data_IF_408817737556
#
_entry.id   IF_408817737556
#
_cell.length_a   1.000
_cell.length_b   1.000
_cell.length_c   1.000
_cell.angle_alpha   90.00
_cell.angle_beta   90.00
_cell.angle_gamma   90.00
#
_symmetry.space_group_name_H-M   'P 1'
#
loop_
_entity.id
_entity.type
_entity.pdbx_description
1 polymer ?
#
# COMPACT_ATOMS: atom_id res chain seq x y z
N UNK A 1 -5.68 -12.74 -34.71
CA UNK A 1 -6.16 -13.15 -33.60
C UNK A 1 -4.81 -12.06 -32.67
N UNK A 2 -5.88 -11.44 -32.18
CA UNK A 2 -5.44 -10.17 -30.97
C UNK A 2 -5.57 -10.80 -29.69
N UNK A 3 -4.27 -12.03 -29.43
CA UNK A 3 -4.25 -11.70 -27.80
C UNK A 3 -3.76 -10.74 -27.15
N UNK A 4 -5.32 -10.19 -26.40
CA UNK A 4 -4.93 -9.10 -25.45
C UNK A 4 -3.91 -8.80 -24.82
N UNK A 5 -2.80 -8.55 -24.88
CA UNK A 5 -1.81 -8.54 -24.10
C UNK A 5 -2.56 -8.52 -22.70
N UNK A 6 -1.84 -9.16 -22.10
CA UNK A 6 -2.65 -9.04 -20.35
C UNK A 6 -1.93 -7.82 -19.23
N UNK A 7 -3.21 -7.07 -19.60
CA UNK A 7 -2.42 -6.12 -18.59
C UNK A 7 -1.69 -6.01 -17.29
N UNK A 8 -0.42 -5.26 -17.11
CA UNK A 8 0.23 -5.18 -16.10
C UNK A 8 -0.36 -5.53 -14.21
N UNK A 9 -0.35 -6.19 -13.78
CA UNK A 9 -1.17 -5.80 -12.50
C UNK A 9 -0.04 -5.35 -11.32
N UNK A 10 -0.18 -4.83 -10.39
CA UNK A 10 0.74 -4.39 -9.40
C UNK A 10 -0.32 -4.25 -8.04
N UNK A 11 0.76 -5.35 -7.20
CA UNK A 11 -0.43 -5.15 -5.70
C UNK A 11 0.86 -4.25 -4.98
N UNK A 12 0.29 -3.13 -3.99
CA UNK A 12 0.86 -2.89 -2.92
C UNK A 12 0.08 -2.82 -2.06
N UNK A 13 1.27 -2.88 -0.53
CA UNK A 13 1.29 -3.62 0.73
C UNK A 13 1.88 -2.58 1.53
N UNK A 14 0.73 -1.77 2.45
CA UNK A 14 1.25 -1.03 3.11
C UNK A 14 0.69 -1.37 5.35
N UNK A 15 1.63 -1.75 5.45
CA UNK A 15 1.98 -2.46 6.80
C UNK A 15 1.44 -1.55 7.94
N UNK A 16 0.69 -1.50 8.90
CA UNK A 16 0.35 -0.70 10.43
C UNK A 16 0.10 -1.19 11.57
N UNK A 17 0.04 -1.16 12.69
CA UNK A 17 -0.20 -1.78 13.78
C UNK A 17 -1.75 -2.51 14.14
N UNK A 18 -2.57 -1.89 13.06
CA UNK A 18 -4.24 -2.77 12.82
C UNK A 18 -4.29 -3.87 12.21
N UNK A 19 -3.14 -3.97 11.05
CA UNK A 19 -2.72 -5.03 10.08
C UNK A 19 -2.07 -4.18 9.07
N UNK A 20 -3.40 -4.58 7.92
CA UNK A 20 -2.16 -3.93 6.70
C UNK A 20 -3.58 -2.96 5.29
N UNK A 21 -2.88 -2.04 4.44
CA UNK A 21 -3.92 -2.16 3.59
C UNK A 21 -2.81 -2.13 2.40
N UNK A 22 -4.37 -2.60 1.86
CA UNK A 22 -3.57 -2.81 0.27
C UNK A 22 -4.30 -2.15 -1.01
N UNK A 23 -3.67 -2.28 -2.21
CA UNK A 23 -4.15 -1.63 -3.51
C UNK A 23 -3.78 -2.41 -4.70
N UNK A 24 -4.99 -3.08 -5.53
CA UNK A 24 -4.25 -3.39 -6.92
C UNK A 24 -4.40 -2.85 -7.94
N UNK A 25 -3.76 -2.24 -8.30
CA UNK A 25 -3.68 -1.42 -9.79
C UNK A 25 -3.19 -1.98 -11.29
N UNK A 26 -4.45 -2.28 -12.07
CA UNK A 26 -4.47 -2.57 -13.77
C UNK A 26 -4.04 -1.30 -14.53
N UNK A 27 -3.49 -2.29 -15.47
CA UNK A 27 -2.35 -1.13 -16.03
C UNK A 27 -1.98 0.50 -15.39
N UNK A 28 -2.38 1.49 -16.49
CA UNK A 28 -1.64 3.19 -15.50
C UNK A 28 -2.51 3.37 -14.28
N UNK A 29 -3.86 3.28 -14.99
CA UNK A 29 -4.72 4.14 -13.93
C UNK A 29 -6.09 3.53 -13.25
N UNK A 30 -6.19 2.53 -13.39
CA UNK A 30 -7.29 1.22 -13.07
C UNK A 30 -7.23 0.37 -11.58
N UNK A 31 -7.72 1.39 -10.26
CA UNK A 31 -7.94 0.81 -9.27
C UNK A 31 -9.21 -0.34 -9.19
N UNK A 32 -8.49 -1.32 -9.27
CA UNK A 32 -9.23 -3.03 -9.25
C UNK A 32 -9.95 -3.42 -8.19
N UNK A 33 -8.71 -3.12 -7.22
CA UNK A 33 -8.99 -4.14 -5.60
C UNK A 33 -8.20 -3.27 -4.96
N UNK A 34 -9.10 -3.02 -3.56
CA UNK A 34 -8.02 -2.31 -2.69
C UNK A 34 -8.98 -2.09 -1.14
N UNK A 35 -8.56 -2.05 -0.10
CA UNK A 35 -9.10 -2.10 1.29
C UNK A 35 -7.99 -2.24 1.93
N UNK A 36 -8.90 -2.49 3.52
CA UNK A 36 -7.64 -2.65 4.69
C UNK A 36 -8.19 -4.09 5.65
N UNK A 37 -7.09 -4.99 6.23
CA UNK A 37 -7.65 -5.86 6.69
C UNK A 37 -7.29 -5.39 7.96
N UNK A 38 -7.96 -5.67 9.28
CA UNK A 38 -7.57 -5.17 10.58
C UNK A 38 -7.43 -6.72 11.53
N UNK A 39 -5.78 -7.01 11.75
CA UNK A 39 -5.69 -8.20 12.43
C UNK A 39 -5.73 -7.95 13.73
N UNK A 40 -6.25 -8.50 14.39
CA UNK A 40 -6.00 -9.06 16.34
C UNK A 40 -5.07 -9.70 16.92
N UNK A 41 -5.07 -10.60 16.75
CA UNK A 41 -4.46 -11.64 16.69
C UNK A 41 -3.22 -12.19 15.84
N UNK A 42 -2.05 -13.49 16.23
CA UNK A 42 -0.93 -13.19 15.29
C UNK A 42 -1.07 -12.86 14.00
N UNK A 43 -0.38 -11.79 14.27
CA UNK A 43 -0.66 -10.52 13.27
C UNK A 43 -0.06 -10.77 12.20
N UNK A 44 1.75 -11.35 12.39
CA UNK A 44 2.35 -11.72 11.42
C UNK A 44 1.99 -12.67 10.44
N UNK A 45 1.45 -13.50 11.03
CA UNK A 45 1.66 -15.24 10.62
C UNK A 45 0.03 -14.44 9.97
N UNK A 46 -1.29 -13.90 9.83
CA UNK A 46 -1.89 -13.68 9.82
C UNK A 46 -2.22 -12.77 8.44
N UNK A 47 -1.34 -11.97 8.66
CA UNK A 47 -1.39 -11.02 7.76
C UNK A 47 -0.66 -11.33 6.68
N UNK A 48 0.55 -12.39 6.56
CA UNK A 48 1.52 -13.16 5.74
C UNK A 48 0.48 -13.97 5.15
N UNK A 49 -0.44 -15.05 5.36
CA UNK A 49 -1.65 -15.33 4.86
C UNK A 49 -2.33 -14.91 3.71
N UNK A 50 -3.11 -13.86 4.82
CA UNK A 50 -3.75 -12.96 3.54
C UNK A 50 -2.72 -12.22 2.18
N UNK A 51 -1.81 -11.49 2.28
CA UNK A 51 -0.94 -11.34 1.45
C UNK A 51 -0.69 -12.30 0.63
N UNK A 52 -0.09 -13.43 0.23
CA UNK A 52 -0.38 -15.18 0.02
C UNK A 52 -1.64 -14.99 -0.91
N UNK A 53 -2.68 -15.15 -0.24
CA UNK A 53 -3.97 -15.37 -1.00
C UNK A 53 -4.61 -14.65 -2.08
N UNK A 54 -3.76 -13.02 -1.43
CA UNK A 54 -3.84 -11.70 -2.85
C UNK A 54 -2.98 -12.11 -4.20
N UNK A 55 -1.75 -12.57 -3.46
CA UNK A 55 -0.49 -13.12 -4.56
C UNK A 55 -1.26 -13.75 -5.51
N UNK A 56 -1.87 -14.97 -5.09
CA UNK A 56 -1.77 -16.06 -5.75
C UNK A 56 -3.51 -15.20 -6.14
N UNK A 57 -4.43 -15.18 -6.39
CA UNK A 57 -5.74 -14.26 -6.58
C UNK A 57 -5.29 -13.51 -7.41
N UNK A 58 -4.41 -12.42 -7.59
CA UNK A 58 -4.41 -11.59 -8.60
C UNK A 58 -3.58 -11.34 -9.20
N UNK A 59 -2.18 -12.22 -9.00
CA UNK A 59 -1.27 -12.81 -10.02
C UNK A 59 -0.43 -11.22 -10.56
N UNK A 60 0.13 -10.48 -9.22
CA UNK A 60 0.34 -9.51 -9.68
C UNK A 60 2.39 -9.96 -10.59
N UNK A 61 2.21 -8.35 -11.19
CA UNK A 61 3.88 -8.57 -11.52
C UNK A 61 4.82 -8.13 -11.11
N UNK A 62 4.22 -7.35 -9.67
CA UNK A 62 5.37 -6.13 -8.93
C UNK A 62 4.51 -6.42 -7.73
N UNK A 63 5.38 -6.04 -6.42
CA UNK A 63 4.28 -6.02 -5.37
C UNK A 63 5.65 -5.12 -4.66
N UNK A 64 4.62 -3.92 -4.42
CA UNK A 64 5.09 -2.44 -3.98
C UNK A 64 5.03 -2.47 -2.36
N UNK A 65 6.27 -2.15 -1.60
CA UNK A 65 5.80 -2.15 -0.55
C UNK A 65 6.39 -0.45 0.35
N UNK A 66 6.47 -0.29 1.41
CA UNK A 66 7.04 1.28 2.21
C UNK A 66 8.68 0.22 2.66
N UNK A 67 9.23 1.26 2.62
CA UNK A 67 10.56 1.30 3.01
C UNK A 67 10.55 0.81 4.24
N UNK A 68 11.04 0.04 5.21
CA UNK A 68 10.45 0.25 6.99
C UNK A 68 12.17 0.71 7.62
N UNK A 69 13.07 0.47 5.96
CA UNK A 69 14.58 0.56 6.81
C UNK A 69 14.82 2.29 6.13
N UNK A 70 13.85 3.02 5.67
CA UNK A 70 14.44 3.73 5.73
C UNK A 70 14.77 5.08 6.49
N UNK A 71 15.68 6.34 6.02
CA UNK A 71 15.92 7.03 7.45
C UNK A 71 14.91 7.89 7.60
N UNK A 72 15.30 7.61 9.03
CA UNK A 72 13.98 9.08 9.05
C UNK A 72 12.59 8.04 10.06
N UNK A 73 12.45 7.02 9.93
CA UNK A 73 11.36 5.75 9.69
C UNK A 73 11.61 5.25 10.85
N UNK A 74 10.38 5.38 11.62
CA UNK A 74 10.72 4.27 13.07
C UNK A 74 9.13 3.30 13.26
N UNK A 75 9.92 2.03 12.42
CA UNK A 75 9.22 1.41 12.94
C UNK A 75 8.60 0.25 13.84
N UNK A 76 8.39 -0.47 13.97
CA UNK A 76 8.23 -1.52 15.12
C UNK A 76 8.70 -2.86 14.86
N UNK A 77 9.85 -3.53 15.73
CA UNK A 77 10.29 -4.93 15.18
C UNK A 77 9.63 -5.98 14.64
N UNK A 78 8.17 -5.62 14.99
CA UNK A 78 7.15 -6.99 14.51
C UNK A 78 7.06 -6.68 12.88
N UNK A 79 6.89 -5.40 12.94
CA UNK A 79 6.33 -4.78 11.06
C UNK A 79 7.69 -4.97 10.67
N UNK A 80 8.88 -4.94 11.11
CA UNK A 80 9.89 -5.04 10.41
C UNK A 80 10.41 -6.33 10.29
N UNK A 81 10.02 -7.29 11.19
CA UNK A 81 10.05 -8.73 10.75
C UNK A 81 8.92 -9.42 9.65
N UNK A 82 7.82 -8.82 9.73
CA UNK A 82 6.98 -9.23 8.55
C UNK A 82 7.37 -8.96 7.63
N UNK A 83 7.81 -7.33 7.23
CA UNK A 83 8.25 -7.01 5.91
C UNK A 83 9.31 -7.60 5.57
N UNK A 84 10.26 -8.62 6.26
CA UNK A 84 11.57 -9.04 5.71
C UNK A 84 10.64 -10.75 5.12
N UNK A 85 9.30 -11.21 5.55
CA UNK A 85 8.73 -12.62 5.12
C UNK A 85 8.01 -11.84 4.28
N UNK A 86 7.21 -10.86 3.86
CA UNK A 86 6.59 -10.90 2.46
C UNK A 86 7.54 -10.70 1.70
N UNK A 87 9.18 -10.05 2.07
CA UNK A 87 9.76 -10.03 0.79
C UNK A 87 10.23 -11.25 0.00
N UNK A 88 10.68 -12.32 1.50
CA UNK A 88 11.04 -13.77 1.30
C UNK A 88 9.58 -14.57 0.42
N UNK A 89 8.77 -14.14 0.72
CA UNK A 89 7.48 -14.65 -0.14
C UNK A 89 7.28 -14.24 -1.29
N UNK A 90 7.72 -12.77 -1.31
CA UNK A 90 7.78 -12.33 -2.68
C UNK A 90 9.29 -13.08 -4.23
N UNK A 91 10.12 -13.32 -2.97
CA UNK A 91 11.64 -13.44 -3.91
C UNK A 91 10.82 -15.51 -4.51
N UNK A 92 10.29 -16.06 -3.36
CA UNK A 92 10.17 -17.28 -4.04
C UNK A 92 8.87 -17.48 -4.51
N UNK A 93 7.97 -16.65 -5.11
CA UNK A 93 7.56 -16.39 -6.33
C UNK A 93 7.93 -15.78 -7.26
N UNK A 94 8.91 -15.61 -7.31
CA UNK A 94 9.84 -14.56 -8.67
C UNK A 94 9.00 -13.12 -9.03
N UNK A 95 8.64 -12.99 -7.81
CA UNK A 95 7.91 -11.53 -8.11
C UNK A 95 8.69 -10.35 -7.95
N UNK A 96 8.78 -9.11 -8.90
CA UNK A 96 9.39 -8.07 -8.35
C UNK A 96 9.31 -7.36 -6.85
N UNK A 97 10.16 -6.67 -6.13
CA UNK A 97 9.53 -5.98 -4.90
C UNK A 97 10.06 -4.84 -5.49
N UNK A 98 9.83 -3.62 -5.62
CA UNK A 98 9.73 -2.36 -5.16
C UNK A 98 9.23 -1.54 -3.68
N UNK A 99 10.09 -0.87 -2.86
CA UNK A 99 10.21 -0.17 -1.71
C UNK A 99 10.24 1.52 -2.15
N UNK A 100 9.44 1.96 -1.12
CA UNK A 100 9.13 3.47 -1.53
C UNK A 100 9.16 4.47 0.04
N UNK A 101 9.96 5.42 0.23
CA UNK A 101 9.96 6.07 1.56
C UNK A 101 8.86 6.78 1.59
N UNK A 102 8.49 7.17 2.50
CA UNK A 102 7.55 8.05 3.35
C UNK A 102 7.72 9.33 2.42
N UNK A 103 9.00 9.89 2.58
CA UNK A 103 9.23 10.95 1.98
C UNK A 103 9.32 11.45 0.44
N UNK A 104 9.96 10.40 0.15
CA UNK A 104 9.35 9.83 -1.69
C UNK A 104 8.13 10.37 -1.89
N UNK A 105 7.22 9.43 -1.43
CA UNK A 105 5.84 9.16 -1.50
C UNK A 105 5.07 10.84 -0.94
N UNK A 106 5.38 11.29 -0.25
CA UNK A 106 4.86 12.70 0.03
C UNK A 106 5.66 13.36 -1.19
N UNK A 107 6.90 13.76 -1.22
CA UNK A 107 7.27 14.37 -2.44
C UNK A 107 6.55 14.32 -4.13
N UNK A 108 5.95 12.57 -4.09
CA UNK A 108 5.64 13.04 -5.58
C UNK A 108 4.07 13.31 -5.35
N UNK A 109 3.12 12.65 -4.71
CA UNK A 109 1.86 13.23 -4.09
C UNK A 109 1.70 14.71 -3.79
N UNK A 110 2.47 14.89 -3.32
CA UNK A 110 2.40 16.98 -2.72
C UNK A 110 3.60 17.25 -3.46
N UNK A 111 4.35 16.86 -4.04
CA UNK A 111 5.36 18.18 -4.15
C UNK A 111 6.37 18.59 -3.13
N UNK A 112 6.04 18.04 -2.17
CA UNK A 112 6.26 18.61 -0.57
C UNK A 112 6.84 17.75 0.26
N UNK A 113 8.24 17.24 0.88
CA UNK A 113 8.66 16.17 1.57
C UNK A 113 7.95 16.22 2.81
N UNK A 114 7.34 17.88 3.46
CA UNK A 114 6.94 17.98 4.60
C UNK A 114 5.55 17.74 4.86
N UNK A 115 4.41 17.09 3.78
CA UNK A 115 3.41 17.01 4.02
C UNK A 115 2.62 15.99 4.72
N UNK A 116 1.45 15.77 5.13
CA UNK A 116 0.99 15.21 6.19
C UNK A 116 0.30 14.03 5.65
N UNK A 117 -0.30 12.95 5.97
CA UNK A 117 -1.27 11.91 5.21
C UNK A 117 -2.46 11.97 5.01
N UNK A 118 -2.89 12.92 5.58
CA UNK A 118 -4.50 13.48 5.34
C UNK A 118 -4.33 14.01 4.07
N UNK A 119 -3.40 15.13 3.73
CA UNK A 119 -3.20 16.27 2.53
C UNK A 119 -3.25 15.10 0.99
N UNK A 120 -1.99 13.74 1.56
CA UNK A 120 -1.81 12.83 0.45
C UNK A 120 -3.26 12.05 0.69
N UNK A 121 -4.01 11.62 1.27
CA UNK A 121 -5.41 11.32 1.38
C UNK A 121 -6.29 12.17 0.40
N UNK A 122 -6.88 12.92 0.62
CA UNK A 122 -7.46 13.97 0.20
C UNK A 122 -6.97 14.09 -1.92
N UNK A 123 -5.77 14.14 -2.17
CA UNK A 123 -5.35 13.99 -3.34
C UNK A 123 -5.74 12.88 -4.31
N UNK A 124 -5.56 11.98 -3.33
CA UNK A 124 -5.58 10.18 -3.72
C UNK A 124 -7.26 9.94 -4.02
N UNK A 125 -8.03 10.67 -3.37
CA UNK A 125 -9.72 10.88 -3.21
C UNK A 125 -10.13 11.74 -4.21
N UNK A 126 -9.32 12.55 -4.59
CA UNK A 126 -10.12 13.33 -5.32
C UNK A 126 -9.18 12.48 -7.47
N UNK A 127 -8.11 11.96 -7.43
CA UNK A 127 -7.92 11.17 -8.20
C UNK A 127 -8.70 10.05 -8.42
N UNK A 128 -9.14 9.05 -7.76
CA UNK A 128 -10.09 8.31 -7.48
C UNK A 128 -11.44 8.54 -6.77
N UNK A 129 -12.56 9.31 -7.20
CA UNK A 129 -13.16 9.66 -6.37
C UNK A 129 -14.39 8.76 -6.31
N UNK A 130 -14.64 7.46 -6.99
CA UNK A 130 -15.25 6.70 -7.01
C UNK A 130 -15.45 5.66 -6.13
N UNK A 131 -14.00 5.67 -6.48
CA UNK A 131 -13.64 4.37 -5.40
C UNK A 131 -13.16 5.02 -3.64
N UNK A 132 -12.89 5.77 -3.39
CA UNK A 132 -11.90 6.41 -2.40
C UNK A 132 -12.94 7.65 -1.68
N UNK A 133 -13.61 8.34 -2.49
CA UNK A 133 -13.79 9.73 -1.86
C UNK A 133 -14.58 9.08 -0.44
N UNK A 134 -15.86 8.28 -0.45
CA UNK A 134 -16.39 7.73 0.75
C UNK A 134 -16.07 7.03 1.85
N UNK A 135 -14.64 6.35 1.18
CA UNK A 135 -13.22 5.92 2.17
C UNK A 135 -12.79 6.99 2.98
N UNK A 136 -12.42 8.56 2.61
CA UNK A 136 -11.67 9.55 3.28
C UNK A 136 -12.07 9.71 4.85
N UNK A 137 -11.33 9.12 5.62
CA UNK A 137 -11.83 9.85 7.25
C UNK A 137 -11.72 11.47 7.04
N UNK A 138 -12.63 11.69 8.08
CA UNK A 138 -12.59 13.26 8.89
C UNK A 138 -10.82 13.41 9.02
N UNK A 139 -10.76 14.89 9.02
CA UNK A 139 -9.41 15.46 9.65
C UNK A 139 -9.72 15.04 11.43
N UNK A 140 -7.99 13.95 11.17
CA UNK A 140 -8.19 13.86 12.76
C UNK A 140 -7.71 15.16 13.57
N UNK A 141 -8.82 14.60 14.46
CA UNK A 141 -8.22 15.48 16.06
C UNK A 141 -6.73 15.29 16.64
N UNK A 142 -6.50 16.09 17.26
CA UNK A 142 -5.38 15.87 17.55
C UNK A 142 -5.12 14.45 19.11
N UNK A 143 -6.06 14.44 19.77
CA UNK A 143 -5.74 13.13 20.62
C UNK A 143 -6.72 12.10 20.38
N UNK A 144 -7.04 11.66 18.79
CA UNK A 144 -7.49 10.74 18.52
C UNK A 144 -6.55 10.04 17.59
N UNK A 145 -6.67 8.30 17.80
CA UNK A 145 -5.93 7.71 16.91
C UNK A 145 -6.10 7.79 15.73
N UNK A 146 -5.01 7.57 14.70
CA UNK A 146 -5.36 7.25 12.80
C UNK A 146 -6.29 6.35 13.25
N UNK A 147 -7.37 6.94 12.04
CA UNK A 147 -8.19 6.36 11.95
C UNK A 147 -7.39 4.65 10.47
N UNK A 148 -8.03 3.54 11.17
CA UNK A 148 -7.33 2.21 9.96
C UNK A 148 -7.32 2.37 8.18
N UNK A 149 -8.61 3.22 8.32
CA UNK A 149 -9.13 3.47 6.87
C UNK A 149 -7.91 3.79 5.84
N UNK A 150 -7.14 4.79 6.97
CA UNK A 150 -5.27 5.61 6.15
C UNK A 150 -4.92 4.72 5.70
N UNK A 151 -4.86 3.21 5.88
CA UNK A 151 -4.08 2.11 5.35
C UNK A 151 -4.27 2.22 4.03
N UNK A 152 -5.81 2.04 3.30
CA UNK A 152 -5.87 2.19 2.04
C UNK A 152 -5.12 3.28 1.16
N UNK A 153 -5.37 4.01 2.02
CA UNK A 153 -4.76 5.63 1.30
C UNK A 153 -3.06 5.17 0.76
N UNK A 154 -2.42 4.64 2.28
CA UNK A 154 -1.06 4.57 1.96
C UNK A 154 -0.78 3.64 0.60
N UNK A 155 -1.59 2.23 0.81
CA UNK A 155 -1.63 1.63 -0.44
C UNK A 155 -1.36 2.02 -1.53
N UNK A 156 -2.88 2.72 -1.68
CA UNK A 156 -2.93 3.63 -3.13
C UNK A 156 -2.04 4.68 -3.41
N UNK A 157 -1.51 4.86 -2.56
CA UNK A 157 -0.10 5.89 -3.04
C UNK A 157 1.09 5.29 -3.35
N UNK A 158 1.23 4.34 -2.70
CA UNK A 158 2.51 3.34 -2.91
C UNK A 158 2.33 2.46 -4.26
N UNK A 159 1.10 1.83 -4.62
CA UNK A 159 0.67 1.61 -5.99
C UNK A 159 0.57 3.20 -7.27
N UNK A 160 0.24 4.20 -6.84
CA UNK A 160 0.66 5.21 -8.01
C UNK A 160 1.89 5.77 -8.43
N UNK A 161 2.26 5.57 -7.14
CA UNK A 161 3.81 6.07 -7.41
C UNK A 161 5.07 5.35 -7.86
N UNK A 162 4.55 3.96 -7.78
CA UNK A 162 5.63 2.81 -8.99
C UNK A 162 5.58 3.25 -10.18
N UNK A 163 4.19 4.35 -11.01
CA UNK A 163 4.21 4.27 -12.13
C UNK A 163 4.37 5.24 -12.78
N UNK A 164 4.78 6.03 -11.75
CA UNK A 164 5.30 7.63 -11.88
C UNK A 164 7.29 7.90 -12.04
N UNK A 165 7.50 6.75 -11.55
CA UNK A 165 8.70 6.38 -11.46
C UNK A 165 9.49 5.96 -12.82
#
# INVERSE_FOLDING_TARGET
MNQSAKQSRLLAVSLSTWGFGYAVLEGENSLVDYGNKRINTDKNARSLAHIEKMIVHNQPDVLVLQDVNAKGTHRAPRIKQLHRKIVALAKNRKLKVVEISGTELRRLLLNNEDGIKQEMAEVLAKKFPDELASRLPEKRKAWKSEDARMDIFDAVGLALNHRNT
#
